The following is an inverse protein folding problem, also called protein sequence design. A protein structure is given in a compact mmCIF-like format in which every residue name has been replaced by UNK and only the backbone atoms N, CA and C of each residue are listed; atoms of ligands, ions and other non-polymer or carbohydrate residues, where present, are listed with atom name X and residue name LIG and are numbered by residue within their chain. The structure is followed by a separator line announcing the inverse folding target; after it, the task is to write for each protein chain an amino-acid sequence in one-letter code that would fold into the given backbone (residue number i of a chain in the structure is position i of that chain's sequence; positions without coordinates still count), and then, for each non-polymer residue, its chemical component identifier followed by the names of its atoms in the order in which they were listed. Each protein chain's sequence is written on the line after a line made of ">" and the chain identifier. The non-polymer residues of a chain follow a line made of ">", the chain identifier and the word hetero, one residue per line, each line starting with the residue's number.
data_IF_173666120535
#
_entry.id   IF_173666120535
#
_cell.length_a   1.000
_cell.length_b   1.000
_cell.length_c   1.000
_cell.angle_alpha   90.00
_cell.angle_beta   90.00
_cell.angle_gamma   90.00
#
_symmetry.space_group_name_H-M   'P 1'
#
loop_
_entity.id
_entity.type
_entity.pdbx_description
1 polymer ?
#
# COMPACT_ATOMS: atom_id res chain seq x y z
N UNK A 1 -4.91 3.51 19.62
CA UNK A 1 -6.04 4.95 19.87
C UNK A 1 -7.16 5.17 18.45
N UNK A 2 -6.69 4.83 17.28
CA UNK A 2 -7.71 4.83 15.95
C UNK A 2 -8.43 3.56 16.09
N UNK A 3 -7.66 2.24 16.20
CA UNK A 3 -8.65 1.03 16.80
C UNK A 3 -10.01 1.21 17.86
N UNK A 4 -9.32 1.81 18.94
CA UNK A 4 -10.22 1.82 20.19
C UNK A 4 -11.51 2.90 19.91
N UNK A 5 -10.92 4.17 19.35
CA UNK A 5 -12.34 5.36 18.45
C UNK A 5 -12.67 4.39 17.08
N UNK A 6 -12.49 3.49 16.48
CA UNK A 6 -13.63 2.78 15.47
C UNK A 6 -14.47 2.32 16.19
N UNK A 7 -13.90 1.27 17.54
CA UNK A 7 -14.79 0.44 18.08
C UNK A 7 -15.46 1.09 18.90
N UNK A 8 -15.49 2.39 19.28
CA UNK A 8 -16.31 2.82 20.70
C UNK A 8 -17.32 4.03 20.21
N UNK A 9 -17.06 4.76 19.03
CA UNK A 9 -17.70 5.94 17.97
C UNK A 9 -19.33 5.28 17.88
N UNK A 10 -19.64 6.20 18.15
CA UNK A 10 -21.16 6.29 17.38
C UNK A 10 -21.03 6.68 16.23
N UNK A 11 -22.55 7.32 15.37
CA UNK A 11 -22.38 7.55 13.81
C UNK A 11 -21.84 8.43 14.00
N UNK A 12 -20.76 8.85 12.82
CA UNK A 12 -20.17 10.48 12.20
C UNK A 12 -21.52 11.07 11.54
N UNK A 13 -21.19 12.75 11.76
CA UNK A 13 -19.78 12.80 11.94
C UNK A 13 -19.74 13.26 13.67
N UNK A 14 -18.37 13.15 13.78
CA UNK A 14 -17.82 13.36 15.27
C UNK A 14 -16.54 14.05 14.87
N UNK A 15 -16.18 14.60 16.04
CA UNK A 15 -14.97 15.73 15.93
C UNK A 15 -13.63 14.27 15.83
N UNK A 16 -13.08 14.41 15.08
CA UNK A 16 -11.69 13.06 14.92
C UNK A 16 -12.37 12.03 14.14
N UNK A 17 -13.16 12.05 13.53
CA UNK A 17 -13.92 10.89 12.49
C UNK A 17 -12.81 10.99 11.30
N UNK A 18 -12.41 11.83 10.65
CA UNK A 18 -11.99 12.05 9.63
C UNK A 18 -10.16 11.28 9.48
N UNK A 19 -10.18 11.32 11.01
CA UNK A 19 -8.38 11.42 11.20
C UNK A 19 -8.12 10.03 11.46
N UNK A 20 -9.53 9.15 12.27
CA UNK A 20 -9.80 7.37 12.18
C UNK A 20 -9.36 7.20 11.01
N UNK A 21 -10.02 7.52 9.86
CA UNK A 21 -10.52 7.53 8.65
C UNK A 21 -8.84 7.07 7.85
N UNK A 22 -8.47 8.35 7.99
CA UNK A 22 -7.01 8.80 7.99
C UNK A 22 -5.82 7.43 7.97
N UNK A 23 -5.84 7.45 9.23
CA UNK A 23 -4.83 6.20 10.10
C UNK A 23 -5.05 4.78 9.85
N UNK A 24 -6.79 4.35 9.18
CA UNK A 24 -6.82 3.04 8.96
C UNK A 24 -6.59 2.99 7.21
N UNK A 25 -6.72 4.28 6.84
CA UNK A 25 -6.55 4.11 4.94
C UNK A 25 -4.96 3.58 5.57
N UNK A 26 -4.20 4.45 5.81
CA UNK A 26 -2.73 4.13 5.83
C UNK A 26 -2.35 2.57 6.53
N UNK A 27 -2.62 2.21 7.09
CA UNK A 27 -2.78 1.47 8.44
C UNK A 27 -2.76 0.37 6.62
N UNK A 28 -4.16 0.13 6.50
CA UNK A 28 -4.81 -0.76 5.31
C UNK A 28 -3.78 -0.72 4.24
N UNK A 29 -2.50 0.37 3.66
CA UNK A 29 -2.02 0.10 2.66
C UNK A 29 -0.59 -1.33 3.22
N UNK A 30 -0.55 -1.32 4.12
CA UNK A 30 0.50 -2.23 4.60
C UNK A 30 0.55 -3.44 4.23
N UNK A 31 1.31 -4.19 3.45
CA UNK A 31 1.93 -5.70 3.24
C UNK A 31 2.77 -6.46 3.41
N UNK A 32 3.44 -5.73 4.37
CA UNK A 32 4.47 -6.47 4.97
C UNK A 32 5.90 -6.92 4.61
N UNK A 33 6.02 -6.01 3.78
CA UNK A 33 7.36 -5.39 2.82
C UNK A 33 7.87 -4.37 3.35
N UNK A 34 9.59 -4.45 2.75
CA UNK A 34 10.05 -2.92 3.34
C UNK A 34 10.78 -2.56 2.45
N UNK A 35 9.78 -1.11 1.99
CA UNK A 35 10.48 -0.46 1.39
C UNK A 35 11.16 0.48 1.49
N UNK A 36 11.90 0.90 0.98
CA UNK A 36 13.05 2.24 0.89
C UNK A 36 12.55 3.43 -0.44
N UNK A 37 12.51 4.40 -0.06
CA UNK A 37 12.40 5.21 -0.84
C UNK A 37 13.95 5.68 -1.59
N UNK A 38 14.12 5.08 -2.71
CA UNK A 38 15.80 6.06 -3.52
C UNK A 38 15.21 7.47 -4.39
N UNK A 39 15.18 8.72 -3.58
CA UNK A 39 15.07 9.84 -4.15
C UNK A 39 16.26 10.40 -4.24
N UNK A 40 16.66 10.53 -6.11
CA UNK A 40 17.55 10.84 -6.24
C UNK A 40 17.10 11.24 -8.04
N UNK A 41 18.30 12.65 -8.20
CA UNK A 41 17.74 13.34 -9.80
C UNK A 41 17.86 12.81 -10.71
N UNK A 42 19.43 12.06 -10.38
CA UNK A 42 19.67 11.31 -11.81
C UNK A 42 19.22 10.08 -11.29
N UNK A 43 18.96 9.38 -12.73
CA UNK A 43 18.50 8.21 -13.00
C UNK A 43 19.93 6.96 -12.52
N UNK A 44 20.80 7.09 -13.05
CA UNK A 44 21.68 6.11 -12.96
C UNK A 44 22.36 5.80 -11.32
N UNK A 45 22.82 7.37 -10.67
CA UNK A 45 22.89 6.89 -9.31
C UNK A 45 21.55 6.52 -8.58
N UNK A 46 20.02 6.61 -9.20
CA UNK A 46 18.86 6.11 -8.44
C UNK A 46 18.69 4.69 -8.81
N UNK A 47 19.42 4.21 -9.74
CA UNK A 47 19.31 2.79 -10.28
C UNK A 47 20.76 2.01 -9.35
N UNK A 48 21.68 2.44 -9.12
CA UNK A 48 22.59 2.03 -8.23
C UNK A 48 22.54 1.85 -6.85
N UNK A 49 22.02 2.63 -6.41
CA UNK A 49 21.18 2.89 -5.02
C UNK A 49 20.61 2.40 -4.84
N UNK A 50 19.25 1.97 -5.57
CA UNK A 50 18.40 0.68 -5.37
C UNK A 50 18.68 -0.82 -5.62
N UNK A 51 19.53 -1.09 -6.53
CA UNK A 51 19.73 -2.38 -6.62
C UNK A 51 21.51 -2.41 -5.24
N UNK A 52 21.71 -1.54 -4.74
CA UNK A 52 22.64 -1.70 -3.66
C UNK A 52 21.68 -1.97 -2.19
N UNK A 53 20.90 -1.04 -2.02
CA UNK A 53 19.46 -1.41 -1.08
C UNK A 53 18.55 -2.87 -1.13
N UNK A 54 18.52 -3.32 -2.20
CA UNK A 54 18.11 -4.44 -2.32
C UNK A 54 18.71 -5.74 -2.10
N UNK A 55 20.00 -5.69 -1.90
CA UNK A 55 20.55 -6.84 -1.28
C UNK A 55 20.71 -7.14 -0.15
N UNK A 56 19.98 -6.04 0.53
CA UNK A 56 19.64 -6.23 2.03
C UNK A 56 17.91 -6.32 2.03
N UNK A 57 17.88 -7.02 1.10
CA UNK A 57 16.25 -7.14 1.23
C UNK A 57 15.11 -5.93 1.53
N UNK A 58 15.62 -4.77 1.02
CA UNK A 58 14.40 -4.24 0.53
C UNK A 58 13.57 -4.26 -0.29
N UNK A 59 12.78 -3.50 -0.52
CA UNK A 59 11.90 -2.91 -1.71
C UNK A 59 12.43 -1.81 -2.51
N UNK A 60 12.82 -1.21 -3.23
CA UNK A 60 13.29 -0.26 -3.58
C UNK A 60 11.95 0.56 -4.21
N UNK A 61 11.74 1.96 -4.04
CA UNK A 61 11.05 2.87 -4.87
C UNK A 61 11.78 3.79 -5.17
N UNK A 62 12.21 4.36 -6.71
CA UNK A 62 12.81 5.27 -7.48
C UNK A 62 11.88 6.24 -7.65
N UNK A 63 12.12 7.23 -7.19
CA UNK A 63 11.74 8.59 -6.98
C UNK A 63 12.96 9.99 -7.62
N UNK A 64 12.73 10.80 -8.83
CA UNK A 64 13.35 11.79 -9.12
C UNK A 64 12.78 12.98 -8.17
N UNK A 65 12.39 13.69 -7.45
CA UNK A 65 12.28 14.14 -7.04
C UNK A 65 11.80 14.49 -5.38
N UNK A 66 11.81 15.66 -4.64
CA UNK A 66 11.30 15.39 -2.68
C UNK A 66 10.36 15.51 -2.81
N UNK A 67 9.28 16.22 -3.97
CA UNK A 67 7.50 16.06 -3.83
C UNK A 67 7.25 14.65 -3.35
N UNK A 68 7.63 13.78 -4.85
CA UNK A 68 7.15 12.54 -4.39
C UNK A 68 7.93 11.26 -3.79
N UNK A 69 9.31 11.84 -3.26
CA UNK A 69 9.29 11.23 -1.84
C UNK A 69 8.85 11.24 -0.37
N UNK A 70 8.31 12.55 -0.32
CA UNK A 70 7.36 13.04 0.65
C UNK A 70 5.95 12.44 0.44
N UNK A 71 5.32 12.57 -1.16
CA UNK A 71 3.92 11.63 -1.12
C UNK A 71 4.27 10.19 -1.20
N UNK A 72 5.30 9.90 -1.38
CA UNK A 72 5.47 8.15 -1.65
C UNK A 72 5.43 7.50 -0.15
N UNK A 73 6.32 8.37 0.68
CA UNK A 73 6.09 7.76 2.12
C UNK A 73 5.05 8.06 2.92
N UNK A 74 4.30 9.22 2.52
CA UNK A 74 2.91 9.54 3.08
C UNK A 74 1.45 7.81 2.63
N UNK A 75 1.77 7.98 1.88
CA UNK A 75 0.70 7.06 0.98
C UNK A 75 1.37 5.47 1.66
N UNK A 76 2.25 4.70 1.68
CA UNK A 76 2.83 3.48 1.89
C UNK A 76 2.97 3.64 3.31
N UNK A 77 2.14 2.80 4.30
CA UNK A 77 2.84 2.80 5.17
C UNK A 77 4.14 0.95 5.81
N UNK A 78 4.34 0.85 4.31
CA UNK A 78 5.56 -0.04 4.60
C UNK A 78 6.61 0.43 4.06
N UNK A 79 6.75 1.65 3.95
CA UNK A 79 8.12 2.72 3.85
C UNK A 79 8.74 2.47 5.13
N UNK A 80 9.84 2.15 5.26
CA UNK A 80 10.87 1.95 6.52
C UNK A 80 12.22 3.02 6.20
N UNK A 81 12.46 3.62 5.45
CA UNK A 81 13.65 3.90 5.32
C UNK A 81 13.55 5.36 3.64
N UNK A 82 14.00 6.22 3.89
CA UNK A 82 14.36 7.12 2.70
C UNK A 82 16.03 7.45 2.89
N UNK A 83 16.42 7.38 1.19
CA UNK A 83 17.80 7.85 0.63
C UNK A 83 17.33 9.03 -0.11
N UNK A 84 17.73 9.85 0.12
CA UNK A 84 17.79 11.02 -0.38
C UNK A 84 18.90 11.72 -0.33
N UNK A 85 18.63 12.11 -2.08
CA UNK A 85 20.24 12.99 -2.24
C UNK A 85 20.25 14.32 -1.67
N UNK A 86 21.53 14.70 -1.46
CA UNK A 86 21.79 16.06 -1.18
C UNK A 86 21.48 17.20 -2.36
N UNK A 87 21.52 16.85 -3.35
CA UNK A 87 20.95 17.59 -4.73
C UNK A 87 19.83 17.37 -4.98
N UNK A 88 18.96 17.03 -4.53
CA UNK A 88 17.39 16.95 -4.26
C UNK A 88 16.84 18.36 -5.03
N UNK A 89 15.67 18.29 -5.48
CA UNK A 89 14.82 19.47 -6.13
C UNK A 89 13.37 19.50 -5.87
N UNK A 90 12.96 20.41 -5.70
CA UNK A 90 11.43 19.97 -5.71
C UNK A 90 10.74 19.55 -4.73
N UNK A 91 10.67 19.24 -3.63
CA UNK A 91 11.66 20.87 -2.52
C UNK A 91 12.94 20.19 -2.06
N UNK A 92 14.18 21.09 -1.82
CA UNK A 92 15.27 20.62 -1.44
C UNK A 92 15.39 19.60 -0.42
N UNK A 93 16.44 19.23 -0.47
CA UNK A 93 17.09 17.70 0.86
C UNK A 93 16.56 18.43 2.38
N UNK A 94 16.53 19.77 3.01
CA UNK A 94 16.47 20.51 3.80
C UNK A 94 14.80 20.54 3.97
N UNK A 95 14.33 20.53 3.48
CA UNK A 95 12.57 20.73 3.19
C UNK A 95 12.00 19.57 3.11
N UNK A 96 12.80 18.55 2.54
CA UNK A 96 12.28 17.23 2.07
C UNK A 96 12.25 16.92 3.59
N UNK A 97 13.01 16.84 4.06
CA UNK A 97 13.39 15.75 5.17
C UNK A 97 12.74 16.60 6.65
N UNK A 98 12.03 17.82 6.43
CA UNK A 98 11.13 18.47 7.74
C UNK A 98 10.10 17.63 7.50
N UNK A 99 9.47 17.54 6.10
CA UNK A 99 8.13 17.40 5.42
C UNK A 99 7.96 15.62 6.25
N UNK A 100 8.92 15.22 5.81
CA UNK A 100 9.32 13.64 6.22
C UNK A 100 9.27 13.49 7.82
N UNK A 101 9.92 14.48 8.39
CA UNK A 101 9.75 14.51 9.67
C UNK A 101 8.36 14.90 10.34
N UNK A 102 7.56 15.63 9.71
CA UNK A 102 6.47 16.33 9.70
C UNK A 102 5.19 15.16 9.54
N UNK A 103 5.41 13.86 9.18
CA UNK A 103 4.50 12.64 8.54
C UNK A 103 3.43 12.56 9.64
N UNK A 104 2.04 13.20 8.98
CA UNK A 104 1.08 12.67 10.04
C UNK A 104 0.33 11.11 10.26
N UNK A 105 0.80 10.50 9.17
CA UNK A 105 0.21 9.04 9.58
C UNK A 105 1.29 7.90 10.07
N UNK A 106 1.30 7.53 10.74
CA UNK A 106 2.64 6.69 11.77
C UNK A 106 4.11 7.30 11.77
N UNK A 107 4.93 6.62 11.76
CA UNK A 107 6.46 7.20 12.42
C UNK A 107 7.14 7.17 11.92
N UNK A 108 7.68 8.54 11.49
CA UNK A 108 8.11 9.18 10.21
C UNK A 108 9.58 7.86 10.00
N UNK A 109 10.02 7.84 8.60
CA UNK A 109 10.67 7.26 8.14
C UNK A 109 12.09 7.79 8.66
N UNK A 110 13.24 7.21 9.14
CA UNK A 110 14.22 7.69 9.26
C UNK A 110 15.09 8.25 7.68
N UNK A 111 16.06 8.85 7.52
CA UNK A 111 16.46 9.68 6.47
C UNK A 111 17.81 9.10 6.25
N UNK A 112 18.76 9.16 5.41
CA UNK A 112 19.74 8.66 4.77
C UNK A 112 19.56 9.83 3.39
N UNK A 113 20.75 10.53 4.08
CA UNK A 113 21.35 11.82 3.17
C UNK A 113 22.79 11.58 2.44
N UNK A 114 22.30 11.18 1.33
CA UNK A 114 23.46 10.73 -0.02
C UNK A 114 24.33 11.83 -0.47
N UNK A 115 25.58 12.17 -0.01
CA UNK A 115 26.53 13.32 -0.71
C UNK A 115 26.98 12.45 -1.77
N UNK A 116 26.78 12.64 -2.97
CA UNK A 116 27.81 12.80 -4.36
C UNK A 116 28.65 12.83 -4.06
N UNK A 117 29.74 11.73 -4.76
CA UNK A 117 31.28 12.00 -4.75
C UNK A 117 31.74 13.48 -5.24
N UNK A 118 30.90 14.00 -6.43
CA UNK A 118 31.12 15.03 -7.35
C UNK A 118 31.21 16.05 -6.77
N UNK A 119 30.01 16.30 -5.46
CA UNK A 119 29.93 17.95 -4.26
C UNK A 119 31.06 17.36 -3.52
N UNK A 120 31.88 16.65 -3.46
CA UNK A 120 33.01 16.87 -2.00
C UNK A 120 33.84 16.93 -2.13
N UNK A 121 34.06 17.57 -3.98
CA UNK A 121 35.27 18.39 -4.22
C UNK A 121 36.07 19.97 -3.61
N UNK A 122 34.68 20.20 -2.87
CA UNK A 122 35.16 21.26 -1.78
C UNK A 122 35.99 21.21 -0.54
N UNK A 123 37.73 20.13 -0.95
CA UNK A 123 37.96 19.75 0.46
C UNK A 123 37.10 19.43 2.05
N UNK A 124 35.76 19.16 1.74
CA UNK A 124 34.95 18.45 2.74
C UNK A 124 33.81 19.75 3.60
N UNK A 125 34.26 20.72 3.05
CA UNK A 125 33.45 21.53 3.16
C UNK A 125 31.73 21.55 3.33
N UNK A 126 31.45 20.96 1.86
CA UNK A 126 30.52 20.85 2.01
C UNK A 126 29.84 19.80 3.45
N UNK A 127 30.26 18.97 3.23
CA UNK A 127 30.06 17.33 4.24
C UNK A 127 29.75 18.18 5.60
N UNK A 128 30.68 19.70 6.09
CA UNK A 128 30.87 19.76 7.20
C UNK A 128 30.00 20.90 7.41
N UNK A 129 29.17 21.70 6.22
CA UNK A 129 28.21 22.50 6.10
C UNK A 129 27.13 21.66 6.43
N UNK A 130 26.29 20.80 5.52
CA UNK A 130 25.54 19.76 5.75
C UNK A 130 25.36 19.12 7.39
N UNK A 131 26.34 18.69 7.80
CA UNK A 131 26.73 18.58 9.08
C UNK A 131 26.07 19.49 10.26
N UNK A 132 26.43 20.64 10.10
CA UNK A 132 25.62 21.75 10.42
C UNK A 132 24.33 21.68 10.00
N UNK A 133 23.98 21.85 9.44
CA UNK A 133 22.68 22.14 8.91
C UNK A 133 21.43 21.08 9.61
N UNK A 134 21.80 19.79 9.52
CA UNK A 134 21.09 18.86 9.87
C UNK A 134 21.78 18.20 11.48
N UNK A 135 22.78 19.06 12.22
CA UNK A 135 23.21 18.30 13.37
C UNK A 135 21.43 18.28 14.01
N UNK A 136 20.72 18.75 14.57
CA UNK A 136 19.64 18.70 15.56
C UNK A 136 18.36 17.77 14.55
N UNK A 137 18.69 17.34 13.46
CA UNK A 137 17.79 16.86 12.76
C UNK A 137 17.57 14.80 13.37
N UNK A 138 16.65 14.80 13.70
CA UNK A 138 16.74 13.14 14.54
C UNK A 138 16.12 12.38 13.52
N UNK A 139 16.77 11.34 13.09
CA UNK A 139 16.67 10.20 12.31
C UNK A 139 17.35 10.18 11.24
N UNK A 140 18.39 10.89 10.76
CA UNK A 140 18.94 11.62 9.70
C UNK A 140 20.57 10.92 9.92
N UNK A 141 20.87 10.44 9.13
CA UNK A 141 22.49 10.12 9.20
C UNK A 141 22.58 10.55 7.39
N UNK A 142 24.33 11.26 7.79
CA UNK A 142 24.40 11.91 6.52
C UNK A 142 25.65 10.32 5.82
N UNK A 143 25.63 10.23 4.57
CA UNK A 143 26.00 9.21 3.64
C UNK A 143 27.24 9.70 3.02
N UNK A 144 28.37 9.51 2.76
CA UNK A 144 29.23 10.05 2.22
C UNK A 144 29.79 9.22 1.07
N UNK A 145 30.15 9.37 0.02
CA UNK A 145 30.86 8.65 -1.22
C UNK A 145 29.88 7.02 -1.73
N UNK A 146 29.73 7.96 -2.89
CA UNK A 146 28.88 6.28 -3.54
C UNK A 146 30.10 5.26 -4.00
N UNK A 147 31.02 5.05 -3.04
CA UNK A 147 31.99 4.40 -3.32
C UNK A 147 31.35 2.29 -3.38
N UNK A 148 31.79 1.89 -3.82
CA UNK A 148 32.16 0.25 -4.17
C UNK A 148 31.84 -0.28 -2.74
N UNK A 149 32.36 0.22 -1.64
CA UNK A 149 32.20 -0.43 -0.63
C UNK A 149 31.32 0.24 0.55
N UNK A 150 29.88 1.21 -0.16
CA UNK A 150 28.40 1.00 0.56
C UNK A 150 27.78 0.09 0.79
N UNK A 151 27.91 -0.75 0.16
CA UNK A 151 26.63 -2.29 -0.38
C UNK A 151 27.53 -3.26 -0.20
N UNK A 152 28.89 -3.22 -0.81
CA UNK A 152 29.28 -4.41 -0.54
C UNK A 152 30.59 -4.62 0.31
N UNK A 153 31.07 -5.28 0.78
CA UNK A 153 32.31 -5.76 1.89
C UNK A 153 33.06 -5.42 1.18
N UNK A 154 34.29 -4.60 1.86
CA UNK A 154 35.64 -5.03 0.98
C UNK A 154 36.12 -5.89 0.92
N UNK A 155 36.97 -6.61 0.48
CA UNK A 155 37.65 -7.72 0.37
C UNK A 155 39.41 -7.58 -0.18
N UNK A 156 40.16 -8.25 0.13
CA UNK A 156 41.53 -7.83 -0.01
C UNK A 156 41.39 -8.86 -1.14
N UNK A 157 42.50 -8.15 -2.46
CA UNK A 157 42.99 -8.92 -3.76
C UNK A 157 43.17 -10.13 -3.80
N UNK A 158 44.38 -9.97 -2.71
CA UNK A 158 45.30 -11.47 -2.58
C UNK A 158 45.19 -12.01 -2.36
N UNK A 159 44.01 -12.14 -0.54
CA UNK A 159 43.92 -13.31 0.14
C UNK A 159 42.52 -13.79 0.03
N UNK A 160 41.71 -12.79 -0.86
CA UNK A 160 40.18 -13.09 -0.59
C UNK A 160 39.46 -12.87 0.29
N UNK A 161 39.99 -12.11 1.78
CA UNK A 161 39.31 -12.21 3.09
C UNK A 161 38.90 -10.64 2.80
N UNK A 162 37.47 -10.77 3.38
CA UNK A 162 36.60 -9.10 3.70
C UNK A 162 37.55 -8.69 5.22
N UNK A 163 37.76 -7.41 4.74
CA UNK A 163 38.64 -6.62 4.90
C UNK A 163 37.76 -5.59 6.24
N UNK A 164 36.81 -4.74 5.40
CA UNK A 164 35.61 -4.36 6.15
C UNK A 164 34.00 -4.28 5.68
N UNK A 165 33.43 -4.80 6.56
CA UNK A 165 31.71 -5.35 5.78
C UNK A 165 31.50 -4.11 5.02
N UNK A 166 30.23 -3.99 4.74
CA UNK A 166 29.50 -2.91 4.22
C UNK A 166 29.13 -1.80 4.93
N UNK A 167 29.00 -0.49 4.47
CA UNK A 167 28.86 0.36 5.57
C UNK A 167 27.50 1.02 5.81
N UNK A 168 26.13 0.35 4.94
CA UNK A 168 24.93 0.40 4.83
C UNK A 168 24.32 0.26 6.29
N UNK A 169 24.50 -1.29 6.54
CA UNK A 169 23.69 -0.99 7.49
C UNK A 169 24.00 -0.06 8.88
N UNK A 170 25.35 0.32 9.19
CA UNK A 170 25.85 0.64 9.97
C UNK A 170 25.00 2.70 9.99
N UNK A 171 24.89 2.75 8.95
CA UNK A 171 24.43 4.04 8.45
C UNK A 171 22.83 4.11 8.61
N UNK A 172 22.51 2.73 8.23
CA UNK A 172 21.01 2.58 8.85
C UNK A 172 20.69 2.63 10.65
N UNK A 173 22.21 2.05 11.40
CA UNK A 173 21.77 1.69 12.72
C UNK A 173 21.48 3.49 13.40
N UNK A 174 22.83 4.40 12.32
CA UNK A 174 23.20 5.76 12.79
C UNK A 174 21.81 6.20 12.71
N UNK A 175 21.01 5.80 11.58
CA UNK A 175 19.60 6.99 11.90
C UNK A 175 18.41 6.51 12.18
N UNK A 176 18.15 5.33 12.70
CA UNK A 176 16.92 4.36 12.61
C UNK A 176 17.36 3.23 14.30
N UNK A 177 18.57 3.47 14.65
CA UNK A 177 18.96 2.50 15.79
C UNK A 177 18.96 0.81 15.41
N UNK A 178 19.78 0.37 16.04
CA UNK A 178 19.97 -0.87 15.52
C UNK A 178 19.70 -1.86 15.22
N UNK A 179 18.17 -1.65 15.73
CA UNK A 179 16.92 -2.89 15.22
C UNK A 179 16.44 -2.51 14.04
N UNK A 180 15.99 -1.26 13.17
CA UNK A 180 16.41 -1.06 11.88
C UNK A 180 17.53 -1.71 11.04
N UNK A 181 18.54 -1.58 11.53
CA UNK A 181 19.76 -2.83 10.84
C UNK A 181 19.83 -3.89 10.76
N UNK A 182 19.22 -4.66 11.90
CA UNK A 182 19.24 -5.96 12.13
C UNK A 182 18.07 -6.40 11.36
N UNK A 183 18.46 -7.58 10.01
CA UNK A 183 17.13 -8.52 9.25
C UNK A 183 16.15 -9.10 10.20
N UNK A 184 16.23 -9.67 11.14
CA UNK A 184 15.52 -10.42 12.15
C UNK A 184 14.37 -9.08 13.14
N UNK A 185 14.89 -8.43 13.48
CA UNK A 185 13.98 -7.17 13.78
C UNK A 185 13.13 -6.89 13.02
N UNK A 186 13.62 -6.71 11.58
CA UNK A 186 12.78 -5.75 10.68
C UNK A 186 11.86 -6.32 10.16
N UNK A 187 12.21 -8.02 10.07
CA UNK A 187 10.97 -9.07 9.67
C UNK A 187 9.77 -8.97 10.71
N UNK A 188 10.47 -8.89 12.08
CA UNK A 188 9.01 -9.02 13.05
C UNK A 188 8.58 -7.40 12.87
N UNK A 189 8.63 -6.60 12.73
CA UNK A 189 8.47 -5.27 12.83
C UNK A 189 7.53 -4.97 11.64
N UNK A 190 7.60 -5.86 10.35
CA UNK A 190 7.14 -6.05 9.01
C UNK A 190 6.03 -6.65 9.10
N UNK A 191 5.85 -7.89 10.06
CA UNK A 191 5.08 -8.86 10.31
C UNK A 191 3.92 -7.87 11.28
N UNK A 192 4.13 -6.97 12.38
CA UNK A 192 3.53 -6.72 12.97
C UNK A 192 2.86 -5.19 12.19
N UNK A 193 2.76 -4.70 11.68
CA UNK A 193 2.81 -4.38 10.18
C UNK A 193 1.77 -4.85 9.25
N UNK A 194 1.72 -5.93 8.36
CA UNK A 194 0.68 -6.30 7.94
C UNK A 194 -0.61 -6.69 8.56
N UNK A 195 0.11 -7.48 10.47
CA UNK A 195 -1.29 -7.45 11.13
C UNK A 195 -2.15 -6.40 11.15
N UNK A 196 -1.19 -5.39 11.58
CA UNK A 196 -2.11 -3.97 11.55
C UNK A 196 -2.39 -3.48 10.28
N UNK A 197 -2.18 -3.79 9.32
CA UNK A 197 -2.99 -3.32 7.83
C UNK A 197 -4.11 -4.53 7.73
N UNK A 198 -3.93 -6.16 8.13
CA UNK A 198 -5.30 -6.33 8.41
C UNK A 198 -6.48 -6.19 9.23
N UNK A 199 -5.70 -5.79 10.16
CA UNK A 199 -6.66 -5.72 11.21
C UNK A 199 -7.24 -3.93 10.50
N UNK A 200 -6.97 -3.53 9.94
CA UNK A 200 -7.56 -2.04 9.36
C UNK A 200 -8.30 -2.55 8.27
N UNK A 201 -7.91 -3.23 7.28
CA UNK A 201 -9.50 -3.96 6.41
C UNK A 201 -10.20 -3.71 6.65
N UNK A 202 -10.41 -4.93 8.47
CA UNK A 202 -11.34 -5.33 8.46
C UNK A 202 -12.53 -4.46 9.61
N UNK A 203 -11.35 -3.15 10.12
CA UNK A 203 -11.98 -2.00 10.76
C UNK A 203 -12.58 -0.89 9.65
N UNK A 204 -12.37 -1.04 8.19
CA UNK A 204 -12.58 -0.35 7.55
C UNK A 204 -14.23 -1.08 7.16
N UNK A 205 -13.81 -2.21 6.69
CA UNK A 205 -15.30 -3.23 6.54
C UNK A 205 -16.07 -2.88 7.43
N UNK A 206 -15.74 -2.77 8.68
CA UNK A 206 -16.77 -2.83 9.55
C UNK A 206 -17.87 -1.12 9.90
N UNK A 207 -16.75 -0.59 9.89
CA UNK A 207 -17.37 1.01 9.59
C UNK A 207 -18.24 1.28 7.92
N UNK A 208 -17.95 0.60 7.22
CA UNK A 208 -18.21 0.93 5.44
C UNK A 208 -19.97 0.06 5.90
N UNK A 209 -19.71 -1.03 6.76
CA UNK A 209 -21.56 -1.69 6.86
C UNK A 209 -22.17 -0.20 8.12
N UNK A 210 -21.61 0.24 8.80
CA UNK A 210 -22.41 1.19 9.33
C UNK A 210 -22.56 2.69 8.90
N UNK A 211 -22.41 2.29 7.60
CA UNK A 211 -22.40 3.60 6.44
C UNK A 211 -21.46 5.15 6.52
N UNK A 212 -20.31 4.48 6.78
CA UNK A 212 -19.25 5.50 6.48
C UNK A 212 -18.61 5.35 5.49
N UNK A 213 -18.42 6.72 4.51
CA UNK A 213 -17.63 6.61 3.52
C UNK A 213 -16.32 5.88 3.46
N UNK A 214 -16.25 4.82 3.08
CA UNK A 214 -14.85 3.86 3.14
C UNK A 214 -14.40 3.79 1.51
N UNK A 215 -14.90 5.03 0.37
CA UNK A 215 -14.67 4.28 -0.90
C UNK A 215 -13.30 4.84 -1.48
N UNK A 216 -12.72 5.83 0.01
CA UNK A 216 -11.19 5.69 -0.69
C UNK A 216 -9.98 4.67 -0.11
N UNK A 217 -10.58 3.65 0.40
CA UNK A 217 -10.18 1.79 1.16
C UNK A 217 -10.38 1.07 -0.68
N UNK A 218 -10.37 1.13 -1.42
CA UNK A 218 -10.17 0.83 -2.45
C UNK A 218 -9.29 0.11 -2.72
N UNK A 219 -8.41 1.26 -3.13
CA UNK A 219 -6.82 0.94 -3.34
C UNK A 219 -6.14 0.11 -2.61
N UNK A 220 -6.27 0.48 -1.24
CA UNK A 220 -6.13 -0.73 -0.17
C UNK A 220 -6.50 -1.92 -0.04
N UNK A 221 -7.56 -1.98 -0.13
CA UNK A 221 -8.45 -3.70 -1.06
C UNK A 221 -7.57 -4.12 -1.59
N UNK A 222 -7.51 -3.80 -3.13
CA UNK A 222 -6.93 -4.26 -3.85
C UNK A 222 -5.63 -4.51 -3.72
N UNK A 223 -4.78 -3.73 -2.99
CA UNK A 223 -3.69 -4.85 -2.37
C UNK A 223 -3.73 -5.94 -1.84
N UNK A 224 -4.77 -5.75 -0.77
CA UNK A 224 -5.33 -6.60 -0.25
C UNK A 224 -5.23 -7.93 -0.85
N UNK A 225 -6.39 -8.09 -1.95
CA UNK A 225 -6.54 -9.11 -3.03
C UNK A 225 -5.07 -9.46 -3.30
N UNK A 226 -3.94 -9.48 -3.58
CA UNK A 226 -2.73 -9.88 -3.77
C UNK A 226 -2.31 -11.03 -2.88
N UNK A 227 -2.41 -10.82 -1.61
CA UNK A 227 -2.24 -11.69 -0.16
C UNK A 227 -3.43 -12.43 0.25
N UNK A 228 -2.97 -13.59 0.29
CA UNK A 228 -3.87 -14.63 1.18
C UNK A 228 -4.37 -14.46 2.23
N UNK A 229 -3.38 -13.84 3.04
CA UNK A 229 -3.51 -13.52 4.47
C UNK A 229 -4.46 -11.91 4.95
N UNK A 230 -4.74 -11.43 3.80
CA UNK A 230 -5.53 -10.27 3.58
C UNK A 230 -6.83 -10.12 2.68
N UNK A 231 -6.60 -11.20 1.85
CA UNK A 231 -7.53 -11.35 0.94
C UNK A 231 -9.28 -11.72 1.57
N UNK A 232 -9.50 -12.01 2.37
CA UNK A 232 -11.20 -12.45 3.27
C UNK A 232 -11.41 -10.60 3.90
N UNK A 233 -10.62 -9.88 4.27
CA UNK A 233 -10.97 -8.68 4.96
C UNK A 233 -11.01 -7.73 3.47
N UNK A 234 -10.01 -7.90 2.38
CA UNK A 234 -10.72 -7.17 1.57
C UNK A 234 -11.60 -7.27 0.64
N UNK A 235 -11.84 -8.62 0.30
CA UNK A 235 -13.30 -8.54 -0.39
C UNK A 235 -14.53 -8.31 0.43
N UNK A 236 -13.90 -8.33 1.70
CA UNK A 236 -15.73 -8.12 2.80
C UNK A 236 -15.32 -6.33 2.93
N UNK A 237 -14.48 -6.00 2.88
CA UNK A 237 -14.40 -4.61 2.81
C UNK A 237 -14.98 -4.00 1.42
N UNK A 238 -14.54 -4.42 0.13
CA UNK A 238 -15.10 -4.15 -1.11
C UNK A 238 -16.79 -4.22 -1.14
N UNK A 239 -17.49 -5.15 -0.50
CA UNK A 239 -18.50 -5.52 -0.61
C UNK A 239 -19.28 -4.26 0.03
N UNK A 240 -18.71 -3.48 0.77
CA UNK A 240 -19.43 -2.26 2.17
C UNK A 240 -19.28 -1.12 1.31
N UNK A 241 -18.50 -0.94 0.21
CA UNK A 241 -18.41 0.06 -1.19
C UNK A 241 -19.16 0.08 -1.85
N UNK A 242 -20.03 1.31 -1.79
CA UNK A 242 -21.49 1.30 -2.80
C UNK A 242 -20.34 1.85 -4.19
N UNK A 243 -19.90 1.58 -4.55
CA UNK A 243 -19.02 2.03 -6.32
C UNK A 243 -18.93 0.91 -7.29
N UNK A 244 -19.18 1.21 -8.25
CA UNK A 244 -18.76 0.17 -9.36
C UNK A 244 -17.82 -0.59 -9.33
N UNK A 245 -16.33 0.30 -9.22
CA UNK A 245 -15.19 0.03 -9.29
C UNK A 245 -15.04 -1.35 -8.05
N UNK A 246 -15.80 -0.97 -7.20
CA UNK A 246 -15.31 -2.28 -5.84
C UNK A 246 -16.11 -3.58 -6.28
N UNK A 247 -17.10 -3.55 -7.20
CA UNK A 247 -18.01 -4.58 -7.55
C UNK A 247 -17.29 -5.30 -9.02
N UNK A 248 -16.61 -4.18 -9.87
CA UNK A 248 -15.43 -4.85 -10.61
C UNK A 248 -14.67 -5.38 -10.47
N UNK A 249 -14.21 -5.28 -9.19
CA UNK A 249 -12.86 -6.02 -8.81
C UNK A 249 -13.55 -7.15 -7.71
N UNK A 250 -14.92 -7.22 -7.06
CA UNK A 250 -15.33 -8.59 -6.64
C UNK A 250 -16.19 -9.10 -7.52
N UNK A 251 -16.48 -9.28 -9.26
CA UNK A 251 -16.64 -9.87 -10.46
C UNK A 251 -15.37 -10.44 -10.62
N UNK A 252 -14.07 -9.47 -10.87
CA UNK A 252 -12.95 -10.11 -11.25
C UNK A 252 -11.95 -11.12 -10.67
N UNK A 253 -12.45 -11.33 -9.34
CA UNK A 253 -11.78 -12.42 -8.51
C UNK A 253 -12.65 -13.29 -7.86
N UNK A 254 -14.04 -13.32 -8.19
CA UNK A 254 -15.02 -13.94 -8.62
C UNK A 254 -14.92 -14.96 -9.74
N UNK A 255 -14.80 -14.62 -10.95
CA UNK A 255 -14.10 -15.26 -12.31
C UNK A 255 -12.23 -15.85 -12.48
N UNK A 256 -11.44 -15.54 -11.65
CA UNK A 256 -10.06 -15.91 -11.45
C UNK A 256 -10.00 -17.11 -11.23
N UNK A 257 -9.41 -18.50 -12.64
CA UNK A 257 -8.99 -19.18 -12.47
C UNK A 257 -7.46 -19.65 -12.08
N UNK A 258 -6.71 -18.72 -11.74
CA UNK A 258 -5.39 -18.76 -10.41
C UNK A 258 -5.57 -19.05 -9.17
N UNK A 259 -6.81 -18.70 -8.86
CA UNK A 259 -6.89 -18.69 -7.32
C UNK A 259 -7.77 -20.18 -6.98
N UNK A 260 -7.75 -20.33 -5.58
CA UNK A 260 -8.43 -21.33 -4.95
C UNK A 260 -10.03 -21.18 -5.37
N UNK A 261 -10.87 -22.31 -5.49
CA UNK A 261 -12.08 -22.50 -5.45
C UNK A 261 -12.82 -21.71 -4.22
N UNK A 262 -12.32 -21.71 -3.05
CA UNK A 262 -12.50 -20.87 -2.00
C UNK A 262 -12.91 -19.42 -1.95
N UNK A 263 -11.53 -18.97 -2.39
CA UNK A 263 -11.32 -17.55 -2.71
C UNK A 263 -12.62 -17.17 -3.64
N UNK A 264 -13.15 -17.68 -4.71
CA UNK A 264 -13.94 -17.66 -5.60
C UNK A 264 -14.84 -17.02 -5.51
N UNK A 265 -15.27 -18.55 -4.48
CA UNK A 265 -16.79 -18.33 -3.55
C UNK A 265 -16.71 -17.66 -3.03
N UNK A 266 -15.59 -16.67 -1.74
CA UNK A 266 -15.95 -15.71 -0.76
C UNK A 266 -16.03 -14.49 -2.14
N UNK A 267 -15.12 -14.56 -3.11
CA UNK A 267 -15.79 -13.36 -3.44
C UNK A 267 -17.19 -12.81 -4.28
N UNK A 268 -17.98 -14.16 -4.83
CA UNK A 268 -18.62 -14.07 -5.19
C UNK A 268 -19.83 -13.71 -4.18
N UNK A 269 -19.83 -14.48 -2.89
CA UNK A 269 -20.98 -14.48 -2.11
C UNK A 269 -20.70 -12.53 -1.40
N UNK A 270 -19.48 -11.51 -1.84
CA UNK A 270 -19.62 -10.55 -1.35
C UNK A 270 -19.99 -9.52 -2.76
N UNK A 271 -20.07 -10.32 -3.65
CA UNK A 271 -20.68 -9.51 -4.96
C UNK A 271 -22.28 -9.83 -4.42
N UNK A 272 -22.53 -10.70 -4.57
CA UNK A 272 -24.22 -10.83 -3.95
C UNK A 272 -24.38 -9.99 -3.05
N UNK A 273 -23.71 -10.02 -1.83
CA UNK A 273 -23.94 -9.06 -0.70
C UNK A 273 -24.02 -7.37 -1.13
N UNK A 274 -23.25 -7.05 -1.61
CA UNK A 274 -22.78 -5.48 -2.49
C UNK A 274 -24.03 -5.77 -3.56
N UNK A 275 -24.78 -6.60 -4.53
CA UNK A 275 -25.59 -5.95 -5.00
C UNK A 275 -26.99 -6.16 -4.26
N UNK A 276 -26.70 -6.70 -3.79
CA UNK A 276 -27.95 -6.87 -2.37
C UNK A 276 -28.23 -5.18 -1.88
N UNK A 277 -27.15 -5.24 -1.57
CA UNK A 277 -27.27 -3.36 -1.16
C UNK A 277 -27.57 -2.21 -1.74
N UNK A 278 -26.21 -2.37 -2.72
CA UNK A 278 -26.33 -1.28 -3.57
C UNK A 278 -26.90 -0.90 -4.87
N UNK A 279 -27.53 -2.13 -4.94
CA UNK A 279 -28.24 -2.82 -6.17
C UNK A 279 -26.92 -3.62 -7.26
N UNK A 280 -26.84 -3.11 -8.64
CA UNK A 280 -26.21 -3.19 -9.82
C UNK A 280 -25.39 -2.06 -10.25
N UNK A 281 -24.23 -1.80 -9.67
CA UNK A 281 -23.20 -0.88 -10.33
C UNK A 281 -22.19 -1.48 -11.48
N UNK A 282 -22.51 -2.49 -11.44
CA UNK A 282 -21.46 -2.50 -12.88
C UNK A 282 -22.25 -1.95 -14.10
N UNK A 283 -21.56 -1.21 -15.12
CA UNK A 283 -21.29 -1.26 -16.30
C UNK A 283 -21.75 -2.31 -17.60
N UNK A 284 -22.75 -1.75 -18.87
CA UNK A 284 -23.29 -3.00 -19.59
C UNK A 284 -21.87 -3.89 -20.21
N UNK A 285 -21.00 -3.01 -20.15
CA UNK A 285 -19.37 -3.70 -20.50
C UNK A 285 -19.01 -4.88 -19.91
N UNK A 286 -19.27 -5.05 -18.77
CA UNK A 286 -19.10 -6.00 -17.56
C UNK A 286 -19.58 -7.14 -17.79
N UNK A 287 -21.21 -6.79 -17.90
CA UNK A 287 -21.77 -7.95 -17.85
C UNK A 287 -21.90 -8.72 -18.94
N UNK A 288 -21.43 -8.06 -20.49
CA UNK A 288 -21.23 -8.60 -21.12
C UNK A 288 -19.51 -9.12 -21.48
N UNK A 289 -18.84 -8.99 -20.94
CA UNK A 289 -17.88 -9.64 -19.93
C UNK A 289 -18.37 -10.77 -19.72
N UNK A 290 -19.16 -11.20 -18.59
CA UNK A 290 -19.11 -12.37 -17.56
C UNK A 290 -19.80 -13.26 -19.05
N UNK A 291 -20.69 -13.02 -19.39
CA UNK A 291 -21.72 -13.40 -20.65
C UNK A 291 -20.19 -14.32 -21.39
N UNK A 292 -19.52 -13.48 -22.10
CA UNK A 292 -18.48 -13.95 -22.72
C UNK A 292 -17.41 -14.81 -22.10
N UNK A 293 -17.09 -14.63 -20.62
CA UNK A 293 -15.91 -15.36 -19.98
C UNK A 293 -16.95 -17.16 -20.04
N UNK A 294 -18.30 -17.09 -20.00
CA UNK A 294 -18.94 -18.28 -19.20
C UNK A 294 -19.32 -19.07 -21.01
N UNK A 295 -19.69 -18.24 -21.69
CA UNK A 295 -19.39 -18.89 -23.58
C UNK A 295 -18.26 -19.28 -23.72
N UNK A 296 -17.08 -18.99 -23.87
CA UNK A 296 -16.08 -19.49 -23.90
C UNK A 296 -15.16 -20.07 -23.03
N UNK A 297 -15.70 -20.15 -21.84
CA UNK A 297 -14.94 -21.44 -20.99
C UNK A 297 -15.26 -22.91 -21.01
N UNK A 298 -13.92 -23.29 -21.61
CA UNK A 298 -13.71 -24.71 -22.10
C UNK A 298 -13.47 -25.72 -20.69
N UNK A 299 -13.14 -25.37 -19.39
CA UNK A 299 -13.07 -26.34 -18.39
C UNK A 299 -14.47 -25.67 -17.56
N UNK A 300 -14.68 -27.33 -17.40
CA UNK A 300 -16.16 -27.06 -16.23
C UNK A 300 -16.02 -25.94 -15.13
N UNK A 301 -15.04 -26.32 -14.17
CA UNK A 301 -14.60 -25.22 -13.08
C UNK A 301 -14.85 -23.92 -13.56
N UNK A 302 -14.73 -23.35 -14.77
CA UNK A 302 -14.17 -21.66 -15.26
C UNK A 302 -15.75 -21.74 -15.86
N UNK A 303 -16.43 -22.68 -15.93
CA UNK A 303 -18.04 -22.38 -16.69
C UNK A 303 -19.29 -22.49 -15.66
N UNK A 304 -18.57 -22.95 -14.59
CA UNK A 304 -19.82 -22.94 -13.09
C UNK A 304 -19.15 -21.75 -12.19
N UNK A 305 -18.32 -21.53 -12.61
CA UNK A 305 -17.80 -20.25 -11.30
C UNK A 305 -18.43 -19.06 -12.36
N UNK A 306 -18.58 -18.49 -13.78
CA UNK A 306 -19.05 -18.03 -14.15
C UNK A 306 -20.34 -17.72 -14.92
N UNK A 307 -20.69 -19.15 -14.71
CA UNK A 307 -21.94 -19.47 -14.52
C UNK A 307 -23.63 -18.69 -13.00
N UNK A 308 -22.34 -18.98 -11.95
CA UNK A 308 -22.70 -18.52 -11.19
C UNK A 308 -22.71 -17.04 -10.67
N UNK A 309 -21.99 -16.59 -11.47
CA UNK A 309 -21.76 -15.07 -11.70
C UNK A 309 -23.06 -14.48 -12.27
N UNK A 310 -23.36 -14.95 -13.58
CA UNK A 310 -24.55 -14.65 -14.24
C UNK A 310 -25.69 -14.85 -13.68
N UNK A 311 -25.77 -16.28 -12.77
CA UNK A 311 -26.96 -16.18 -11.85
C UNK A 311 -27.29 -15.45 -10.73
N UNK A 312 -26.54 -14.79 -10.30
CA UNK A 312 -26.32 -13.78 -9.16
C UNK A 312 -26.89 -12.26 -9.55
N UNK A 313 -26.30 -12.09 -10.84
CA UNK A 313 -26.63 -10.54 -11.44
C UNK A 313 -27.83 -10.81 -12.23
N UNK A 314 -28.11 -11.83 -12.91
CA UNK A 314 -30.02 -12.28 -12.97
C UNK A 314 -30.68 -11.73 -12.53
N UNK A 315 -30.30 -12.65 -10.91
CA UNK A 315 -31.53 -12.68 -9.90
C UNK A 315 -31.31 -11.03 -9.42
N UNK A 316 -30.44 -10.79 -9.52
CA UNK A 316 -30.30 -9.43 -8.80
C UNK A 316 -31.59 -8.63 -9.80
N UNK A 317 -31.41 -8.43 -11.40
CA UNK A 317 -32.04 -7.52 -12.14
C UNK A 317 -33.83 -7.91 -12.43
N UNK A 318 -33.59 -8.96 -12.12
CA UNK A 318 -35.30 -9.60 -11.68
C UNK A 318 -36.07 -8.84 -10.83
N UNK A 319 -35.26 -8.84 -9.32
CA UNK A 319 -35.62 -8.24 -8.67
C UNK A 319 -36.21 -6.50 -8.74
N UNK A 320 -34.71 -6.38 -8.95
CA UNK A 320 -35.26 -4.78 -9.66
C UNK A 320 -36.10 -4.42 -10.76
N UNK A 321 -36.25 -5.09 -11.39
CA UNK A 321 -37.49 -5.08 -12.52
C UNK A 321 -38.82 -4.35 -12.36
N UNK A 322 -38.90 -2.64 -12.28
CA UNK A 322 -40.21 -2.38 -12.17
C UNK A 322 -41.25 -3.27 -12.67
N UNK A 323 -42.46 -3.27 -11.98
CA UNK A 323 -43.88 -4.34 -12.17
C UNK A 323 -44.43 -3.63 -13.66
N UNK A 324 -44.48 -4.09 -14.59
CA UNK A 324 -44.94 -4.01 -16.14
C UNK A 324 -46.30 -2.98 -15.66
N UNK A 325 -45.75 -2.18 -16.26
CA UNK A 325 -47.22 -1.08 -16.60
C UNK A 325 -48.58 -1.40 -16.82
N UNK A 326 -48.91 -2.45 -17.11
CA UNK A 326 -50.41 -3.32 -17.52
C UNK A 326 -50.38 -4.24 -15.98
N UNK A 327 -49.67 -3.96 -15.09
CA UNK A 327 -49.96 -5.00 -13.54
C UNK A 327 -51.46 -4.16 -13.03
N UNK A 328 -52.61 -5.10 -13.13
CA UNK A 328 -53.63 -4.25 -13.11
C UNK A 328 -53.34 -3.93 -11.38
N UNK A 329 -54.24 -2.62 -11.15
CA UNK A 329 -54.14 -1.81 -9.91
C UNK A 329 -54.43 -2.12 -9.10
N UNK A 330 -54.24 -3.06 -7.72
CA UNK A 330 -54.25 -4.04 -6.92
C UNK A 330 -55.14 -2.66 -5.73
N UNK A 331 -56.16 -2.12 -6.50
CA UNK A 331 -57.38 -1.44 -5.23
C UNK A 331 -57.36 -2.01 -3.72
N UNK A 332 -57.26 -1.32 -2.83
CA UNK A 332 -57.42 -2.63 -1.66
C UNK A 332 -59.07 -2.33 -1.51
N UNK A 333 -59.82 -3.25 -1.54
CA UNK A 333 -61.34 -3.66 -1.03
C UNK A 333 -61.26 -3.19 0.39
N UNK A 334 -61.86 -2.45 0.56
CA UNK A 334 -62.51 -2.14 1.91
C UNK A 334 -64.22 -2.50 1.73
#
# INVERSE_FOLDING_TARGET
>A
MARSLALAAGDPPYRGSSRVLEVLLHAATSTGVERVIVAHPEAEAAHALATGVARFEYEPLRVATGRDAILAARRDADVTLVLLSARITKPVALETVQFLAQQPLGDPPPVLLVVDPLDEDCRGTYLARLSMTFGDVHRLAIIDRFDGGMFLPRIDEESGRVTAPARFPDAVAQAAGGAASNPAARSRAAAVRLARGREALDLLGRLGRRGWDVAPAIEAARRGLLRAERYAPAVSLLATIGAGAAQQDLLAEAQRADIPEASRALALANLETSIDRYGILLETGHVRAAYRMYNQASAAASRDAAGAVLDALETAARRNRPAPFDAASTRPTR
#
